data_IF_641614180410
#
_entry.id   IF_641614180410
#
_cell.length_a   1.000
_cell.length_b   1.000
_cell.length_c   1.000
_cell.angle_alpha   90.00
_cell.angle_beta   90.00
_cell.angle_gamma   90.00
#
_symmetry.space_group_name_H-M   'P 1'
#
loop_
_entity.id
_entity.type
_entity.pdbx_description
1 polymer ?
#
# COMPACT_ATOMS: atom_id res chain seq x y z
N UNK A 1 -0.62 -16.87 10.61
CA UNK A 1 -1.01 -16.13 9.79
C UNK A 1 0.60 -15.15 9.77
N UNK A 2 1.20 -14.14 8.60
CA UNK A 2 1.60 -13.21 8.79
C UNK A 2 1.17 -12.49 10.29
N UNK A 3 0.37 -12.35 10.29
CA UNK A 3 -0.24 -10.64 11.60
C UNK A 3 -0.30 -11.92 12.84
N UNK A 4 0.23 -13.05 13.07
CA UNK A 4 0.12 -13.71 14.19
C UNK A 4 0.95 -13.38 15.26
N UNK A 5 1.01 -12.48 15.53
CA UNK A 5 2.03 -11.41 16.22
C UNK A 5 1.28 -10.66 16.95
N UNK A 6 1.43 -10.66 18.47
CA UNK A 6 0.48 -10.06 19.59
C UNK A 6 -0.60 -8.72 18.98
N UNK A 7 -1.46 -8.39 19.49
CA UNK A 7 -2.79 -7.53 19.35
C UNK A 7 -2.12 -5.92 19.03
N UNK A 8 -2.09 -5.52 18.01
CA UNK A 8 -1.64 -3.79 18.26
C UNK A 8 -3.23 -3.17 19.14
N UNK A 9 -2.36 -2.08 19.42
CA UNK A 9 -3.67 -1.65 20.41
C UNK A 9 -3.71 -0.32 19.72
N UNK A 10 -3.53 0.52 18.86
CA UNK A 10 -3.42 1.54 18.03
C UNK A 10 -3.61 0.69 16.47
N UNK A 11 -4.78 1.25 15.12
CA UNK A 11 -4.40 1.32 14.41
C UNK A 11 -4.94 2.29 13.47
N UNK A 12 -4.29 2.60 12.33
CA UNK A 12 -4.56 3.65 11.19
C UNK A 12 -4.89 2.80 10.43
N UNK A 13 -6.33 3.19 9.25
CA UNK A 13 -6.72 2.85 8.48
C UNK A 13 -6.52 4.08 7.44
N UNK A 14 -5.83 3.60 6.72
CA UNK A 14 -5.93 5.70 5.38
C UNK A 14 -6.02 4.59 4.40
N UNK A 15 -7.45 5.65 3.93
CA UNK A 15 -7.96 5.50 2.45
C UNK A 15 -7.38 6.80 1.74
N UNK A 16 -7.86 6.59 0.42
CA UNK A 16 -7.04 7.72 -0.60
C UNK A 16 -8.17 8.85 -0.48
N UNK A 17 -8.89 9.33 0.06
CA UNK A 17 -9.23 9.93 0.40
C UNK A 17 -9.15 11.88 0.19
N UNK A 18 -9.86 12.72 -0.71
CA UNK A 18 -8.98 14.04 -0.92
C UNK A 18 -9.08 14.79 0.25
N UNK A 19 -9.95 14.24 1.47
CA UNK A 19 -10.34 15.34 2.63
C UNK A 19 -8.87 14.89 3.32
N UNK A 20 -7.65 14.18 3.05
CA UNK A 20 -6.70 14.45 3.61
C UNK A 20 -5.75 15.30 3.66
N UNK A 21 -5.92 16.30 2.15
CA UNK A 21 -5.17 16.95 1.74
C UNK A 21 -5.19 18.39 2.73
N UNK A 22 -4.32 18.81 3.20
CA UNK A 22 -3.72 19.47 3.88
C UNK A 22 -4.28 19.88 5.44
N UNK A 23 -4.40 18.49 5.59
CA UNK A 23 -4.85 17.50 7.38
C UNK A 23 -3.85 17.89 8.40
N UNK A 24 -2.98 18.17 7.71
CA UNK A 24 -1.80 17.48 8.97
C UNK A 24 -1.96 16.19 9.63
N UNK A 25 -2.46 15.24 9.16
CA UNK A 25 -2.64 14.22 9.98
C UNK A 25 -1.37 13.25 10.07
N UNK A 26 -0.37 13.66 8.91
CA UNK A 26 0.63 12.46 9.04
C UNK A 26 1.28 12.02 10.41
N UNK A 27 1.60 13.03 11.27
CA UNK A 27 2.20 12.60 12.62
C UNK A 27 1.22 11.78 13.50
N UNK A 28 -0.03 11.92 13.51
CA UNK A 28 -1.16 11.39 14.22
C UNK A 28 -1.16 9.80 13.39
N UNK A 29 -1.56 9.26 12.53
CA UNK A 29 -0.88 8.34 11.44
C UNK A 29 0.14 7.94 12.05
N UNK A 30 0.98 8.11 12.05
CA UNK A 30 2.58 7.70 11.91
C UNK A 30 2.57 6.74 13.33
N UNK A 31 2.13 7.41 14.39
CA UNK A 31 1.79 7.10 15.87
C UNK A 31 1.10 5.86 16.15
N UNK A 32 0.57 5.32 15.45
CA UNK A 32 -0.56 3.96 15.19
C UNK A 32 0.26 3.00 15.54
N UNK A 33 0.35 1.94 15.93
CA UNK A 33 1.27 0.70 16.60
C UNK A 33 1.31 -0.17 15.15
N UNK A 34 0.16 -0.04 14.10
CA UNK A 34 0.21 -0.63 13.17
C UNK A 34 -1.16 0.28 11.60
N UNK A 35 -0.19 0.51 10.47
CA UNK A 35 -1.10 1.27 9.63
C UNK A 35 -1.10 0.24 8.58
N UNK A 36 -2.82 0.58 8.08
CA UNK A 36 -2.89 0.00 6.87
C UNK A 36 -2.96 0.77 5.61
N UNK A 37 -2.83 0.86 4.70
CA UNK A 37 -3.12 1.94 3.27
C UNK A 37 -3.37 0.93 2.16
N UNK A 38 -4.21 1.43 1.43
CA UNK A 38 -5.29 1.02 -0.02
C UNK A 38 -4.28 1.33 -1.21
N UNK A 39 -4.08 0.50 -1.91
CA UNK A 39 -3.50 0.30 -3.62
C UNK A 39 -2.27 1.00 -3.56
N UNK A 40 -1.63 0.53 -3.17
CA UNK A 40 -0.10 1.64 -3.19
C UNK A 40 0.18 2.92 -3.68
N UNK A 41 -0.79 3.91 -2.57
CA UNK A 41 -0.43 5.92 -2.50
C UNK A 41 0.85 5.68 -2.10
N UNK A 42 1.13 6.99 -2.62
CA UNK A 42 2.00 8.06 -2.64
C UNK A 42 2.14 8.51 -0.90
N UNK A 43 3.22 8.22 -0.58
CA UNK A 43 3.63 7.93 0.77
C UNK A 43 4.75 9.21 1.62
N UNK A 44 5.74 9.65 0.01
CA UNK A 44 6.82 10.07 0.50
C UNK A 44 6.85 11.46 -0.30
N UNK A 45 7.36 12.61 0.51
CA UNK A 45 7.48 14.07 -0.28
C UNK A 45 6.57 14.59 0.50
N UNK A 46 5.96 16.05 0.09
CA UNK A 46 5.05 16.79 0.83
C UNK A 46 3.91 15.88 1.10
N UNK A 47 2.98 15.07 0.57
CA UNK A 47 2.66 14.45 1.06
C UNK A 47 2.42 13.58 2.27
N UNK A 48 3.58 13.59 2.77
CA UNK A 48 3.78 12.78 4.14
C UNK A 48 3.58 13.31 5.37
N UNK A 49 3.29 14.59 5.22
CA UNK A 49 2.52 15.69 6.50
C UNK A 49 1.50 15.21 6.83
N UNK A 50 0.82 15.28 5.69
CA UNK A 50 -0.96 15.01 5.48
C UNK A 50 -1.61 13.27 5.82
N UNK A 51 -0.38 12.48 5.37
CA UNK A 51 -0.86 11.17 5.10
C UNK A 51 0.07 9.88 5.69
N UNK A 52 1.38 10.47 6.56
CA UNK A 52 2.11 9.94 7.33
C UNK A 52 3.21 9.18 6.37
N UNK A 53 4.01 8.56 6.48
CA UNK A 53 5.14 7.50 6.08
C UNK A 53 5.11 6.26 6.40
N UNK A 54 4.45 5.33 7.67
CA UNK A 54 4.88 4.83 8.63
C UNK A 54 3.64 3.73 7.08
N UNK A 55 3.98 2.40 7.18
CA UNK A 55 2.87 1.37 6.31
C UNK A 55 3.51 -0.32 6.86
N UNK A 56 2.66 -0.69 7.68
CA UNK A 56 2.66 -1.99 8.25
C UNK A 56 1.82 -2.87 7.08
N UNK A 57 1.00 -2.78 6.32
CA UNK A 57 0.60 -3.03 5.38
C UNK A 57 -0.48 -2.27 4.68
N UNK A 58 0.37 -2.79 2.60
CA UNK A 58 -0.32 -1.94 1.95
C UNK A 58 -0.98 -2.90 0.82
N UNK A 59 -2.38 -2.67 0.38
CA UNK A 59 -3.05 -3.38 -0.83
C UNK A 59 -2.48 -3.33 -2.10
N UNK A 60 -2.55 -4.61 -2.92
CA UNK A 60 -2.22 -4.16 -4.24
C UNK A 60 -3.54 -4.87 -5.16
N UNK A 61 -4.55 -4.16 -5.63
CA UNK A 61 -5.09 -4.88 -6.20
C UNK A 61 -4.40 -4.83 -7.50
N UNK A 62 -4.51 -6.17 -8.16
CA UNK A 62 -4.32 -6.84 -9.15
C UNK A 62 -4.23 -6.32 -10.64
N UNK A 63 -5.43 -5.36 -10.76
CA UNK A 63 -5.58 -4.22 -11.59
C UNK A 63 -4.72 -3.44 -11.95
N UNK A 64 -4.08 -3.17 -10.71
CA UNK A 64 -3.20 -1.58 -10.81
C UNK A 64 -1.72 -2.18 -11.31
N UNK A 65 -1.45 -3.53 -11.21
CA UNK A 65 -0.22 -4.19 -12.09
C UNK A 65 -0.37 -4.44 -13.40
N UNK A 66 -2.35 -4.59 -13.90
CA UNK A 66 -2.25 -4.54 -15.35
C UNK A 66 -2.36 -3.63 -16.49
N UNK A 67 -2.83 -2.38 -15.22
CA UNK A 67 -3.30 -1.38 -16.00
C UNK A 67 -1.37 -0.01 -15.94
N UNK A 68 -0.87 0.01 -14.73
CA UNK A 68 0.06 0.84 -14.63
C UNK A 68 1.02 0.13 -14.76
N UNK A 69 1.38 -1.06 -14.76
CA UNK A 69 2.56 -1.48 -14.57
C UNK A 69 2.74 -2.92 -15.93
N UNK A 70 1.95 -2.47 -17.02
CA UNK A 70 1.71 -3.25 -18.29
C UNK A 70 1.95 -4.71 -17.38
N UNK A 71 1.31 -5.41 -16.76
CA UNK A 71 1.03 -6.54 -16.55
C UNK A 71 3.10 -7.09 -15.60
N UNK A 72 3.88 -6.42 -15.69
CA UNK A 72 4.96 -6.47 -15.15
C UNK A 72 5.76 -7.20 -16.32
N UNK A 73 5.48 -7.35 -17.55
CA UNK A 73 6.25 -7.25 -18.66
C UNK A 73 7.72 -6.93 -19.13
N UNK A 74 7.59 -5.09 -19.15
CA UNK A 74 8.50 -4.45 -19.19
C UNK A 74 8.49 -3.41 -17.80
N UNK A 75 7.54 -2.83 -17.14
CA UNK A 75 7.53 -2.13 -16.03
C UNK A 75 7.55 -2.78 -14.96
N UNK A 76 8.81 -4.18 -14.80
CA UNK A 76 9.10 -4.81 -13.73
C UNK A 76 10.05 -3.73 -12.65
N UNK A 77 11.16 -3.61 -13.58
CA UNK A 77 11.70 -1.87 -12.43
C UNK A 77 11.19 -1.06 -11.83
N UNK A 78 10.10 -0.15 -12.71
CA UNK A 78 9.44 0.61 -12.70
C UNK A 78 8.53 0.61 -11.01
N UNK A 79 8.13 -1.04 -10.78
CA UNK A 79 6.74 -1.87 -9.96
C UNK A 79 7.80 -1.66 -8.58
N UNK A 80 9.35 -2.36 -8.75
CA UNK A 80 10.06 -2.87 -7.44
C UNK A 80 10.45 -1.58 -6.66
N UNK A 81 11.10 -0.21 -8.00
CA UNK A 81 10.86 0.66 -7.28
C UNK A 81 9.63 1.54 -6.78
N UNK A 82 8.80 1.65 -6.65
CA UNK A 82 8.01 2.54 -6.32
C UNK A 82 7.25 1.42 -5.50
N UNK A 83 7.57 -0.07 -5.16
CA UNK A 83 7.31 -0.98 -4.07
C UNK A 83 8.09 -0.66 -3.03
N UNK A 84 9.93 -0.10 -2.98
CA UNK A 84 10.58 -0.06 -1.98
C UNK A 84 10.32 1.16 -1.24
N UNK A 85 9.24 1.67 -0.97
CA UNK A 85 9.25 2.59 -0.08
C UNK A 85 8.50 2.52 0.74
N UNK A 86 7.68 0.95 0.65
CA UNK A 86 7.16 0.82 1.69
C UNK A 86 7.95 -0.42 2.61
N UNK A 87 9.32 -0.83 2.19
CA UNK A 87 10.20 -1.12 2.75
C UNK A 87 9.69 -2.86 3.36
N UNK A 88 9.60 -3.19 5.01
CA UNK A 88 9.09 -4.17 5.57
C UNK A 88 7.32 -4.80 5.37
N UNK A 89 6.65 -3.55 4.92
CA UNK A 89 5.44 -3.56 4.81
C UNK A 89 5.15 -4.81 4.07
N UNK A 90 4.25 -6.07 4.63
CA UNK A 90 3.34 -6.68 4.01
C UNK A 90 2.55 -5.93 2.65
N UNK A 91 2.50 -6.82 1.91
CA UNK A 91 1.58 -6.70 0.19
C UNK A 91 0.52 -7.48 0.34
N UNK A 92 -0.27 -7.08 0.67
CA UNK A 92 -1.80 -7.96 0.84
C UNK A 92 -2.35 -7.81 -0.91
N UNK A 93 -2.05 -8.89 -1.36
CA UNK A 93 -2.48 -9.11 -2.73
C UNK A 93 -3.41 -9.67 -2.94
N UNK A 94 -4.61 -9.05 -3.74
CA UNK A 94 -6.13 -10.29 -3.61
C UNK A 94 -6.00 -11.17 -4.77
N UNK A 95 -5.35 -12.15 -5.37
CA UNK A 95 -5.54 -12.82 -6.39
C UNK A 95 -6.75 -13.44 -7.01
N UNK A 96 -7.55 -13.56 -6.31
CA UNK A 96 -8.76 -14.17 -6.68
C UNK A 96 -10.12 -13.69 -6.48
N UNK A 97 -9.92 -12.33 -6.35
CA UNK A 97 -11.05 -11.48 -6.10
C UNK A 97 -11.26 -11.20 -7.85
N UNK A 98 -10.92 -10.82 -8.78
CA UNK A 98 -11.48 -10.73 -10.29
C UNK A 98 -10.43 -11.65 -10.82
N UNK A 99 -11.55 -12.94 -11.90
CA UNK A 99 -10.75 -13.76 -12.62
C UNK A 99 -9.91 -13.32 -13.60
N UNK A 100 -10.10 -11.81 -14.26
CA UNK A 100 -9.05 -11.53 -15.21
C UNK A 100 -7.73 -11.22 -14.99
N UNK A 101 -7.86 -11.16 -13.24
CA UNK A 101 -6.55 -10.57 -13.11
C UNK A 101 -5.59 -11.73 -12.52
N UNK A 102 -5.76 -12.35 -12.24
CA UNK A 102 -5.82 -13.95 -11.14
C UNK A 102 -3.87 -13.99 -11.97
N UNK A 103 -3.83 -14.65 -13.05
CA UNK A 103 -2.62 -14.71 -14.25
C UNK A 103 -1.67 -13.45 -13.80
N UNK A 104 -1.81 -12.48 -13.80
CA UNK A 104 -1.08 -11.01 -13.48
C UNK A 104 -0.47 -11.18 -12.24
N UNK A 105 -1.33 -11.79 -11.24
CA UNK A 105 -0.87 -12.07 -9.67
C UNK A 105 -0.09 -12.75 -9.50
N UNK A 106 0.35 -13.73 -10.02
CA UNK A 106 1.39 -15.00 -10.29
C UNK A 106 2.61 -14.10 -10.41
N UNK A 107 2.93 -13.19 -11.36
CA UNK A 107 4.14 -12.33 -11.97
C UNK A 107 5.01 -11.42 -10.91
N UNK A 108 3.71 -11.28 -9.43
CA UNK A 108 4.79 -10.63 -8.52
C UNK A 108 5.27 -11.17 -7.81
#
# INVERSE_FOLDING_TARGET
SPLSVYPFKTCAVVGNGGILKNSSCGAEIDHSDFVFRCNLPPTMGSISKDVGNKTNLVTVNPSIIAQKYNKLNEKKTEFLENIAVYGDAFLLLPAFSFRSNTATSFKV
#
